data_IF_026714959761
#
_entry.id   IF_026714959761
#
_cell.length_a   1.000
_cell.length_b   1.000
_cell.length_c   1.000
_cell.angle_alpha   90.00
_cell.angle_beta   90.00
_cell.angle_gamma   90.00
#
_symmetry.space_group_name_H-M   'P 1'
#
loop_
_entity.id
_entity.type
_entity.pdbx_description
1 polymer ?
#
# COMPACT_ATOMS: atom_id res chain seq x y z
N UNK A 1 11.61 11.82 -11.45
CA UNK A 1 10.75 10.59 -10.51
C UNK A 1 9.54 11.62 -10.20
N UNK A 2 7.97 10.56 -11.12
CA UNK A 2 6.65 10.88 -10.75
C UNK A 2 6.43 11.22 -8.94
N UNK A 3 5.52 12.61 -8.84
CA UNK A 3 5.39 12.66 -7.40
C UNK A 3 4.57 12.02 -6.65
N UNK A 4 3.82 10.80 -7.27
CA UNK A 4 3.20 9.91 -6.79
C UNK A 4 3.64 8.14 -7.23
N UNK A 5 3.04 7.30 -6.42
CA UNK A 5 2.79 6.44 -6.68
C UNK A 5 1.32 5.40 -6.57
N UNK A 6 0.76 4.51 -7.40
CA UNK A 6 -0.40 4.10 -8.05
C UNK A 6 -0.68 3.18 -7.09
N UNK A 7 -2.06 2.66 -6.29
CA UNK A 7 -2.40 1.11 -5.93
C UNK A 7 -3.84 0.92 -6.37
N UNK A 8 -4.09 0.33 -7.05
CA UNK A 8 -5.81 -0.48 -7.50
C UNK A 8 -5.85 -1.04 -5.45
N UNK A 9 -6.91 -0.57 -5.32
CA UNK A 9 -7.48 -1.00 -3.93
C UNK A 9 -8.99 -1.35 -4.35
N UNK A 10 -9.59 -2.56 -3.24
CA UNK A 10 -10.76 -3.23 -3.49
C UNK A 10 -11.78 -2.11 -2.55
N UNK A 11 -12.57 -1.43 -3.66
CA UNK A 11 -13.60 -0.44 -2.68
C UNK A 11 -14.18 -0.78 -1.39
N UNK A 12 -14.45 -2.30 -1.31
CA UNK A 12 -15.31 -3.15 -0.21
C UNK A 12 -13.98 -2.88 0.78
N UNK A 13 -12.71 -2.93 0.89
CA UNK A 13 -11.42 -2.64 2.01
C UNK A 13 -11.76 -1.54 2.28
N UNK A 14 -11.79 -0.28 1.53
CA UNK A 14 -11.93 1.52 1.95
C UNK A 14 -13.10 1.83 2.68
N UNK A 15 -13.96 0.79 2.45
CA UNK A 15 -15.69 0.99 3.20
C UNK A 15 -15.70 0.36 4.75
N UNK A 16 -15.12 -0.50 4.49
CA UNK A 16 -15.03 -1.55 6.13
C UNK A 16 -14.08 -0.75 6.61
N UNK A 17 -13.12 0.01 6.38
CA UNK A 17 -11.87 0.67 7.21
C UNK A 17 -12.27 1.58 8.31
N UNK A 18 -11.78 0.53 9.46
CA UNK A 18 -12.66 1.25 10.75
C UNK A 18 -12.18 2.82 11.17
N UNK A 19 -10.85 3.17 10.84
CA UNK A 19 -10.07 4.72 10.61
C UNK A 19 -9.87 4.52 9.36
N UNK A 20 -9.83 6.22 8.91
CA UNK A 20 -9.35 6.77 7.83
C UNK A 20 -8.26 6.79 7.61
N UNK A 21 -7.35 5.50 7.52
CA UNK A 21 -6.02 5.39 7.20
C UNK A 21 -5.52 4.35 6.31
N UNK A 22 -4.95 4.45 5.15
CA UNK A 22 -4.58 3.27 4.36
C UNK A 22 -3.36 2.12 5.03
N UNK A 23 -3.34 1.18 5.51
CA UNK A 23 -2.37 0.62 6.29
C UNK A 23 -2.09 -0.25 5.08
N UNK A 24 -0.60 -0.50 5.83
CA UNK A 24 0.13 -1.83 5.08
C UNK A 24 -0.41 -2.67 5.13
N UNK A 25 -0.95 -3.83 4.49
CA UNK A 25 -0.79 -5.33 4.80
C UNK A 25 0.28 -6.28 5.70
N UNK A 26 -0.39 -6.53 6.75
CA UNK A 26 0.62 -7.92 6.85
C UNK A 26 0.52 -8.72 6.19
N UNK A 27 1.52 -9.57 6.71
CA UNK A 27 2.12 -10.43 5.84
C UNK A 27 2.83 -11.48 6.72
N UNK A 28 2.65 -13.17 6.80
CA UNK A 28 3.63 -13.92 7.78
C UNK A 28 4.10 -14.87 6.73
N UNK A 29 5.27 -14.83 6.60
CA UNK A 29 6.33 -15.38 5.80
C UNK A 29 6.43 -15.07 4.50
N UNK A 30 7.55 -15.13 3.99
CA UNK A 30 7.78 -15.05 2.30
C UNK A 30 6.43 -15.03 1.89
N UNK A 31 5.68 -14.04 0.61
CA UNK A 31 4.76 -14.83 -0.01
C UNK A 31 5.07 -15.80 -1.32
N UNK A 32 4.54 -17.21 -1.72
CA UNK A 32 4.46 -17.97 -2.40
C UNK A 32 4.74 -17.74 -3.60
N UNK A 33 4.43 -16.35 -4.21
CA UNK A 33 4.58 -15.70 -5.45
C UNK A 33 5.49 -14.57 -5.69
N UNK A 34 6.59 -14.48 -4.72
CA UNK A 34 7.81 -13.75 -5.14
C UNK A 34 8.68 -14.46 -5.79
N UNK A 35 9.51 -14.11 -6.82
CA UNK A 35 10.56 -14.33 -7.41
C UNK A 35 11.67 -14.40 -5.99
N UNK A 36 12.64 -15.63 -6.57
CA UNK A 36 13.48 -15.66 -4.93
C UNK A 36 14.68 -14.80 -5.22
N UNK A 37 15.06 -14.26 -5.93
CA UNK A 37 15.75 -12.98 -5.36
C UNK A 37 14.63 -11.71 -4.52
N UNK A 38 13.33 -11.45 -5.11
CA UNK A 38 13.15 -10.43 -4.27
C UNK A 38 12.64 -10.93 -2.72
N UNK A 39 12.85 -12.43 -2.56
CA UNK A 39 12.53 -13.18 -1.18
C UNK A 39 14.21 -12.85 -0.16
N UNK A 40 15.21 -13.10 -1.06
CA UNK A 40 16.66 -12.36 -0.65
C UNK A 40 16.70 -11.60 -0.49
N UNK A 41 15.95 -10.28 -1.10
CA UNK A 41 16.27 -9.09 -0.55
C UNK A 41 15.51 -8.51 0.64
N UNK A 42 14.47 -9.29 0.56
CA UNK A 42 13.18 -9.04 1.86
C UNK A 42 14.07 -9.31 3.60
N UNK A 43 14.53 -10.81 2.76
CA UNK A 43 14.82 -11.25 3.83
C UNK A 43 16.37 -10.85 4.20
N UNK A 44 17.27 -10.13 3.62
CA UNK A 44 18.71 -9.99 3.80
C UNK A 44 18.30 -7.98 4.61
N UNK A 45 17.22 -7.79 4.17
CA UNK A 45 17.10 -6.47 4.57
C UNK A 45 16.05 -5.96 5.77
N UNK A 46 15.17 -7.33 6.16
CA UNK A 46 14.27 -7.76 7.26
C UNK A 46 14.66 -8.72 8.00
N UNK A 47 13.98 -8.46 9.21
CA UNK A 47 14.34 -9.54 9.79
C UNK A 47 13.28 -10.59 10.10
N UNK A 48 13.85 -12.17 9.87
CA UNK A 48 12.94 -13.10 9.67
C UNK A 48 12.03 -13.34 10.23
N UNK A 49 12.41 -12.97 11.69
CA UNK A 49 10.98 -13.59 13.19
C UNK A 49 9.73 -12.58 13.36
N UNK A 50 9.98 -11.32 12.77
CA UNK A 50 8.99 -10.34 12.62
C UNK A 50 7.76 -10.46 11.82
N UNK A 51 6.77 -10.32 12.11
CA UNK A 51 5.59 -9.69 11.01
C UNK A 51 6.18 -8.79 9.84
N UNK A 52 6.16 -8.98 8.84
CA UNK A 52 6.30 -7.81 7.55
C UNK A 52 5.08 -7.42 7.28
N UNK A 53 5.16 -6.07 6.64
CA UNK A 53 4.09 -5.27 6.53
C UNK A 53 4.04 -4.94 5.31
N UNK A 54 3.38 -4.79 4.35
CA UNK A 54 3.08 -4.68 2.87
C UNK A 54 2.77 -3.39 1.88
N UNK A 55 3.36 -2.90 1.01
CA UNK A 55 2.15 -2.45 0.26
C UNK A 55 2.70 -2.40 -1.40
N UNK A 56 1.84 -2.74 -2.15
CA UNK A 56 2.15 -3.13 -3.32
C UNK A 56 1.36 -1.64 -4.19
N UNK A 57 2.67 -1.00 -5.21
CA UNK A 57 2.16 -0.08 -5.55
C UNK A 57 2.77 0.15 -6.90
N UNK A 58 2.33 1.18 -8.23
CA UNK A 58 3.30 1.12 -8.90
C UNK A 58 3.24 2.91 -9.35
N UNK A 59 4.66 2.88 -9.91
CA UNK A 59 4.81 3.93 -10.46
C UNK A 59 4.42 5.02 -11.71
N UNK A 60 3.66 3.65 -12.47
CA UNK A 60 2.68 4.47 -13.56
C UNK A 60 1.35 4.49 -13.36
N UNK A 61 -0.11 4.92 -13.80
CA UNK A 61 -0.96 4.38 -13.65
C UNK A 61 -1.37 3.29 -14.29
N UNK A 62 -1.69 2.21 -13.15
CA UNK A 62 -2.45 0.80 -13.76
C UNK A 62 -3.23 0.89 -14.57
N UNK A 63 -3.32 -0.18 -15.72
CA UNK A 63 -4.41 -0.35 -16.11
C UNK A 63 -4.53 -1.28 -17.06
N UNK A 64 -5.54 -2.42 -16.92
CA UNK A 64 -7.15 -2.11 -16.21
C UNK A 64 -7.04 -1.95 -14.98
N UNK A 65 -7.83 -1.41 -13.88
CA UNK A 65 -8.52 -1.91 -13.00
C UNK A 65 -9.63 -3.00 -13.00
N UNK A 66 -9.88 -3.97 -12.07
CA UNK A 66 -11.27 -4.16 -11.68
C UNK A 66 -11.83 -3.44 -11.47
N UNK A 67 -13.26 -3.93 -11.67
CA UNK A 67 -14.71 -3.42 -11.62
C UNK A 67 -15.06 -3.30 -9.76
N UNK A 68 -14.43 -3.80 -9.18
CA UNK A 68 -14.57 -3.93 -8.03
C UNK A 68 -13.39 -2.98 -6.95
N UNK A 69 -12.39 -2.33 -7.92
CA UNK A 69 -11.64 -1.98 -7.37
C UNK A 69 -11.40 -0.30 -7.94
N UNK A 70 -10.78 0.62 -7.32
CA UNK A 70 -10.64 1.91 -7.45
C UNK A 70 -8.95 2.37 -7.53
N UNK A 71 -8.61 3.20 -8.00
CA UNK A 71 -7.47 3.62 -8.28
C UNK A 71 -7.27 4.90 -7.27
N UNK A 72 -6.11 4.35 -6.41
CA UNK A 72 -5.58 5.61 -5.32
C UNK A 72 -4.17 5.94 -5.70
N UNK A 73 -4.03 7.36 -5.64
CA UNK A 73 -2.90 7.97 -6.15
C UNK A 73 -2.45 8.26 -4.72
N UNK A 74 -0.83 8.29 -4.26
CA UNK A 74 -0.67 8.42 -3.18
C UNK A 74 0.74 9.04 -3.26
N UNK A 75 1.53 10.11 -2.59
CA UNK A 75 2.66 11.20 -2.90
C UNK A 75 3.71 10.20 -2.69
N UNK A 76 4.50 10.28 -2.68
CA UNK A 76 5.75 9.52 -3.17
C UNK A 76 6.77 9.97 -2.11
N UNK A 77 6.32 11.41 -1.74
CA UNK A 77 6.88 11.85 -0.79
C UNK A 77 5.83 12.09 0.52
N UNK A 78 5.77 10.49 1.47
CA UNK A 78 5.21 10.18 2.54
C UNK A 78 6.01 9.72 3.53
N UNK A 79 5.62 10.02 4.83
CA UNK A 79 6.65 9.87 6.01
C UNK A 79 6.84 8.34 5.93
N UNK A 80 5.27 7.30 5.60
CA UNK A 80 5.66 6.05 5.93
C UNK A 80 6.37 5.70 4.31
N UNK A 81 6.70 5.81 3.31
CA UNK A 81 7.52 5.86 2.23
C UNK A 81 9.15 5.94 2.55
N UNK A 82 9.27 6.89 3.75
CA UNK A 82 10.85 7.11 4.62
C UNK A 82 10.96 6.17 5.61
N UNK A 83 10.18 5.16 5.91
CA UNK A 83 10.76 4.14 7.01
C UNK A 83 10.41 3.01 6.45
N UNK A 84 9.96 2.60 5.80
CA UNK A 84 9.71 1.74 4.58
C UNK A 84 10.74 1.08 3.69
N UNK A 85 11.28 0.15 3.57
CA UNK A 85 11.93 -0.80 2.60
C UNK A 85 11.49 -0.87 1.14
N UNK A 86 12.16 0.05 -0.20
CA UNK A 86 11.29 -0.03 -1.20
C UNK A 86 12.05 -1.23 -2.04
N UNK A 87 11.17 -2.04 -2.44
CA UNK A 87 11.59 -3.11 -3.57
C UNK A 87 11.24 -2.95 -4.74
N UNK A 88 11.71 -2.98 -6.01
CA UNK A 88 11.24 -3.17 -7.33
C UNK A 88 10.55 -4.44 -7.48
N UNK A 89 9.50 -4.42 -7.87
CA UNK A 89 7.91 -5.53 -8.18
C UNK A 89 8.57 -5.91 -9.64
N UNK A 90 9.23 -7.73 -9.58
CA UNK A 90 9.98 -7.95 -10.68
C UNK A 90 8.62 -8.54 -11.45
N UNK A 91 7.72 -9.06 -11.08
CA UNK A 91 6.55 -9.54 -11.53
C UNK A 91 5.99 -8.33 -12.65
N UNK A 92 6.25 -7.13 -12.48
CA UNK A 92 6.55 -6.10 -13.27
C UNK A 92 7.37 -5.06 -13.60
N UNK A 93 8.52 -5.08 -13.77
CA UNK A 93 9.46 -4.48 -13.92
C UNK A 93 9.79 -3.31 -14.21
N UNK A 94 8.61 -2.78 -15.25
CA UNK A 94 8.63 -1.06 -15.83
C UNK A 94 8.03 -0.59 -14.56
N UNK A 95 7.23 -0.89 -14.04
CA UNK A 95 6.38 -0.07 -13.06
C UNK A 95 6.29 -0.20 -11.36
N UNK A 96 5.79 -1.44 -11.27
CA UNK A 96 6.37 -2.08 -10.18
C UNK A 96 6.61 -2.09 -8.99
N UNK A 97 6.53 -1.84 -8.11
CA UNK A 97 7.23 -1.60 -6.26
C UNK A 97 6.53 -1.86 -5.20
N UNK A 98 7.03 -2.71 -4.51
CA UNK A 98 6.51 -3.17 -2.94
C UNK A 98 7.68 -2.38 -1.83
N UNK A 99 6.42 -2.12 -1.04
CA UNK A 99 7.25 -0.99 -0.23
C UNK A 99 6.69 -2.48 1.26
N UNK A 100 7.89 -2.97 1.91
CA UNK A 100 7.82 -3.31 3.42
C UNK A 100 8.54 -2.60 4.52
N UNK A 101 7.72 -2.72 5.49
CA UNK A 101 7.76 -2.04 6.66
C UNK A 101 7.59 -3.20 7.45
N UNK A 102 8.89 -2.95 8.89
CA UNK A 102 8.94 -4.03 10.36
C UNK A 102 8.06 -3.63 11.12
N UNK A 103 7.62 -4.33 12.17
CA UNK A 103 6.58 -3.99 13.28
C UNK A 103 7.63 -4.24 14.10
N UNK A 104 8.75 -2.87 14.74
CA UNK A 104 9.00 -3.35 15.84
C UNK A 104 8.69 -3.29 17.42
N UNK A 105 7.60 -3.03 17.61
CA UNK A 105 6.73 -3.09 18.11
C UNK A 105 5.23 -3.84 19.05
N UNK A 106 5.79 -5.03 18.58
CA UNK A 106 4.02 -6.13 19.11
C UNK A 106 4.53 -6.53 20.49
N UNK A 107 3.97 -5.64 21.41
CA UNK A 107 2.67 -6.79 21.84
C UNK A 107 1.18 -6.46 21.63
N UNK A 108 0.89 -7.32 21.86
CA UNK A 108 -0.53 -7.75 21.76
C UNK A 108 -1.58 -7.12 21.82
N UNK A 109 -1.22 -5.89 22.94
CA UNK A 109 -1.91 -4.88 23.11
C UNK A 109 -2.13 -2.93 22.28
N UNK A 110 -1.07 -3.45 21.74
CA UNK A 110 -0.50 -1.92 20.96
C UNK A 110 -1.06 -2.22 19.35
N UNK A 111 -2.02 -0.89 19.19
CA UNK A 111 -2.28 -0.87 17.59
C UNK A 111 -1.19 0.15 17.13
N UNK A 112 -0.65 -1.06 15.92
CA UNK A 112 0.40 -0.60 14.81
C UNK A 112 0.75 0.51 15.10
N UNK A 113 2.57 1.04 15.12
CA UNK A 113 3.44 2.01 15.11
C UNK A 113 2.40 2.96 14.28
N UNK A 114 2.68 4.11 14.52
CA UNK A 114 1.93 5.20 13.84
C UNK A 114 2.50 5.51 11.98
N UNK A 115 3.66 5.09 12.34
CA UNK A 115 4.48 5.23 10.82
C UNK A 115 3.88 3.92 9.94
N UNK A 116 3.26 2.88 9.64
CA UNK A 116 2.67 1.97 9.26
C UNK A 116 1.46 2.40 8.53
N UNK A 117 0.77 3.22 7.98
CA UNK A 117 -0.37 3.72 7.44
C UNK A 117 0.04 5.13 6.80
N UNK A 118 -0.31 5.49 6.01
CA UNK A 118 -1.51 6.95 4.96
C UNK A 118 -2.14 7.25 5.40
N UNK A 119 -3.10 8.38 6.35
CA UNK A 119 -3.70 8.95 6.36
C UNK A 119 -4.59 8.94 4.93
N UNK A 120 -5.87 8.79 4.88
CA UNK A 120 -6.82 9.37 3.40
C UNK A 120 -6.90 10.38 3.41
N UNK A 121 -6.65 11.22 4.02
CA UNK A 121 -6.62 12.97 3.56
C UNK A 121 -4.91 13.02 2.81
N UNK A 122 -3.93 12.22 3.03
CA UNK A 122 -2.83 12.23 2.03
C UNK A 122 -3.23 11.86 0.44
N UNK A 123 -4.25 10.72 0.38
CA UNK A 123 -4.39 10.00 -0.66
C UNK A 123 -5.60 10.72 -1.59
N UNK A 124 -5.52 10.20 -3.44
CA UNK A 124 -6.17 10.63 -3.74
C UNK A 124 -7.00 9.29 -4.26
N UNK A 125 -8.27 9.62 -5.02
CA UNK A 125 -8.65 8.64 -5.46
C UNK A 125 -9.57 8.64 -6.79
N UNK A 126 -9.47 8.28 -7.92
CA UNK A 126 -9.72 8.15 -9.47
C UNK A 126 -11.35 7.81 -9.49
N UNK A 127 -11.98 9.07 -9.35
CA UNK A 127 -13.53 9.32 -9.99
C UNK A 127 -14.19 9.73 -11.36
N UNK A 128 -14.41 8.54 -12.34
CA UNK A 128 -14.92 9.54 -13.03
C UNK A 128 -13.86 10.21 -13.88
N UNK A 129 -12.45 9.68 -14.27
CA UNK A 129 -11.52 10.44 -14.91
C UNK A 129 -10.79 11.70 -14.25
N UNK A 130 -11.32 11.55 -12.92
CA UNK A 130 -10.50 13.12 -12.40
C UNK A 130 -10.37 12.07 -10.69
N UNK A 131 -8.92 13.16 -10.45
CA UNK A 131 -8.64 12.91 -8.76
C UNK A 131 -9.16 13.21 -7.79
N UNK A 132 -9.70 12.62 -7.02
CA UNK A 132 -10.58 13.36 -5.62
C UNK A 132 -10.01 12.87 -4.70
N UNK A 133 -9.38 14.40 -3.20
CA UNK A 133 -9.57 13.66 -2.41
C UNK A 133 -10.34 11.90 -1.58
N UNK A 134 -9.47 11.49 -0.98
CA UNK A 134 -10.00 9.81 -0.84
C UNK A 134 -10.76 10.46 0.91
N UNK A 135 -12.08 10.66 0.78
CA UNK A 135 -12.73 11.33 2.04
C UNK A 135 -13.85 10.11 2.08
N UNK A 136 -14.62 9.72 3.36
CA UNK A 136 -15.61 8.95 3.61
C UNK A 136 -16.89 9.25 2.59
N UNK A 137 -16.97 10.68 2.35
CA UNK A 137 -17.87 11.08 1.00
C UNK A 137 -17.85 10.73 0.13
N UNK A 138 -16.74 10.70 -0.44
CA UNK A 138 -15.92 10.44 -1.99
C UNK A 138 -16.06 8.65 -1.92
N UNK A 139 -15.68 8.21 -1.31
CA UNK A 139 -16.06 6.51 -0.70
C UNK A 139 -17.85 6.31 -0.79
N UNK A 140 -18.75 7.10 -0.31
CA UNK A 140 -19.96 7.18 -0.20
C UNK A 140 -20.63 7.13 -1.37
N UNK A 141 -19.97 7.87 -2.52
CA UNK A 141 -20.73 8.16 -3.04
C UNK A 141 -20.13 7.36 -4.22
N UNK A 142 -19.00 6.35 -4.52
CA UNK A 142 -18.10 5.14 -4.86
C UNK A 142 -18.73 3.76 -5.04
N UNK A 143 -20.02 4.06 -3.98
CA UNK A 143 -21.04 2.66 -3.31
C UNK A 143 -22.18 3.27 -3.60
N UNK A 144 -22.60 4.14 -4.18
CA UNK A 144 -24.14 4.07 -4.62
C UNK A 144 -24.32 3.94 -6.09
#
# INVERSE_FOLDING_TARGET
>A
MAGYVYRAEKLARLLKAGEPVLRLERQFGPPLDYPQKMLETVRKQLPASRAVYRLECQTRTPKPVAEDAVLLRIPARNALFAEVTRIPDERNLASGVIYFGVDDAVSPTNRLSPNLAIPFEKVDVQVGGQWLPLTRETLSRLSA
#
